data_IF_118992974742
#
_entry.id   IF_118992974742
#
_cell.length_a   1.000
_cell.length_b   1.000
_cell.length_c   1.000
_cell.angle_alpha   90.00
_cell.angle_beta   90.00
_cell.angle_gamma   90.00
#
_symmetry.space_group_name_H-M   'P 1'
#
loop_
_entity.id
_entity.type
_entity.pdbx_description
1 polymer ?
#
# COMPACT_ATOMS: atom_id res chain seq x y z
N UNK A 1 1.85 -0.16 17.97
CA UNK A 1 3.23 -0.88 18.01
C UNK A 1 3.34 -0.84 16.49
N UNK A 2 2.74 -1.66 15.79
CA UNK A 2 3.25 -2.29 14.56
C UNK A 2 3.35 -2.24 13.12
N UNK A 3 2.43 -0.48 13.44
CA UNK A 3 2.86 0.20 11.84
C UNK A 3 3.96 0.36 11.44
N UNK A 4 4.66 0.56 11.58
CA UNK A 4 5.76 1.16 11.02
C UNK A 4 6.76 -0.11 10.54
N UNK A 5 6.83 -0.94 11.33
CA UNK A 5 7.76 -2.82 10.92
C UNK A 5 6.82 -3.11 9.82
N UNK A 6 5.64 -3.35 9.68
CA UNK A 6 4.32 -3.81 8.90
C UNK A 6 4.92 -2.80 7.36
N UNK A 7 4.99 -1.30 7.67
CA UNK A 7 5.03 -0.70 6.51
C UNK A 7 6.41 -1.21 6.06
N UNK A 8 7.34 -1.04 6.21
CA UNK A 8 8.99 -1.33 5.92
C UNK A 8 8.75 -2.76 5.36
N UNK A 9 8.23 -3.43 6.17
CA UNK A 9 7.92 -5.55 5.88
C UNK A 9 7.25 -4.62 3.61
N UNK A 10 6.50 -3.83 3.96
CA UNK A 10 5.47 -3.96 2.85
C UNK A 10 6.51 -2.94 1.31
N UNK A 11 7.40 -2.25 1.81
CA UNK A 11 8.16 -1.57 1.06
C UNK A 11 9.51 -2.34 0.28
N UNK A 12 9.78 -3.49 1.51
CA UNK A 12 10.80 -4.20 1.06
C UNK A 12 10.41 -5.05 0.40
N UNK A 13 9.18 -5.83 0.78
CA UNK A 13 8.45 -6.96 -0.13
C UNK A 13 8.13 -6.26 -1.85
N UNK A 14 8.03 -4.93 -1.92
CA UNK A 14 7.20 -4.48 -3.33
C UNK A 14 8.55 -4.06 -3.84
N UNK A 15 9.67 -3.33 -3.28
CA UNK A 15 11.22 -3.58 -4.04
C UNK A 15 11.75 -4.72 -4.65
N UNK A 16 11.54 -6.11 -3.54
CA UNK A 16 11.81 -7.17 -3.86
C UNK A 16 11.42 -7.73 -5.01
N UNK A 17 9.82 -7.42 -5.34
CA UNK A 17 8.78 -8.16 -6.30
C UNK A 17 9.56 -7.29 -7.39
N UNK A 18 9.71 -5.87 -7.93
CA UNK A 18 10.10 -5.28 -8.36
C UNK A 18 11.26 -5.48 -9.35
N UNK A 19 12.43 -5.91 -8.57
CA UNK A 19 13.68 -6.31 -8.87
C UNK A 19 13.62 -7.56 -9.47
N UNK A 20 12.54 -8.67 -8.52
CA UNK A 20 12.08 -9.62 -9.13
C UNK A 20 11.85 -9.47 -10.26
N UNK A 21 10.73 -8.92 -10.84
CA UNK A 21 9.91 -8.70 -12.27
C UNK A 21 11.23 -8.25 -13.73
N UNK A 22 11.90 -7.27 -13.10
CA UNK A 22 13.03 -6.43 -13.48
C UNK A 22 13.66 -7.17 -14.27
N UNK A 23 14.48 -8.35 -13.08
CA UNK A 23 15.41 -9.56 -13.55
C UNK A 23 15.10 -10.56 -14.83
N UNK A 24 13.63 -11.12 -13.80
CA UNK A 24 12.82 -11.99 -14.98
C UNK A 24 12.91 -11.54 -16.33
N UNK A 25 12.51 -10.38 -16.67
CA UNK A 25 11.98 -9.73 -17.70
C UNK A 25 13.00 -9.91 -18.65
N UNK A 26 14.16 -9.12 -18.29
CA UNK A 26 15.62 -9.01 -18.77
C UNK A 26 16.06 -10.59 -18.93
N UNK A 27 15.82 -11.49 -18.42
CA UNK A 27 16.29 -12.70 -18.66
C UNK A 27 15.39 -13.48 -19.76
N UNK A 28 13.66 -13.57 -19.95
CA UNK A 28 13.46 -13.41 -20.69
C UNK A 28 13.72 -13.08 -21.95
N UNK A 29 13.85 -11.52 -21.98
CA UNK A 29 14.48 -11.10 -23.23
C UNK A 29 15.60 -11.01 -24.42
N UNK A 30 16.84 -11.04 -23.00
CA UNK A 30 17.85 -11.56 -23.63
C UNK A 30 18.35 -12.92 -24.03
N UNK A 31 17.72 -13.90 -23.90
CA UNK A 31 17.71 -15.47 -24.01
C UNK A 31 17.76 -15.49 -25.71
N UNK A 32 19.32 -16.16 -26.39
CA UNK A 32 18.98 -16.11 -27.63
C UNK A 32 17.67 -17.32 -28.27
N UNK A 33 17.17 -15.96 -29.05
CA UNK A 33 16.10 -16.77 -30.22
C UNK A 33 16.40 -17.38 -31.24
N UNK A 34 16.24 -18.81 -30.56
CA UNK A 34 16.87 -19.75 -32.34
C UNK A 34 15.32 -20.39 -32.69
N UNK A 35 14.36 -19.42 -32.93
CA UNK A 35 13.44 -19.88 -33.27
C UNK A 35 13.10 -20.31 -35.15
N UNK A 36 12.81 -21.61 -34.70
CA UNK A 36 12.26 -22.07 -35.79
C UNK A 36 11.41 -21.47 -36.59
N UNK A 37 11.03 -21.40 -37.69
CA UNK A 37 9.91 -20.31 -38.90
C UNK A 37 8.70 -20.37 -38.23
N UNK A 38 8.18 -21.11 -37.53
CA UNK A 38 6.79 -21.71 -37.60
C UNK A 38 6.53 -21.46 -35.67
N UNK A 39 7.27 -21.58 -34.91
CA UNK A 39 6.93 -21.35 -33.34
C UNK A 39 7.17 -19.87 -33.24
N UNK A 40 5.58 -19.93 -31.76
CA UNK A 40 5.57 -18.60 -31.26
C UNK A 40 6.78 -18.11 -30.46
N UNK A 41 7.34 -17.02 -30.21
CA UNK A 41 8.09 -16.91 -28.66
C UNK A 41 7.57 -17.69 -27.75
N UNK A 42 6.60 -17.21 -27.42
CA UNK A 42 5.43 -17.49 -26.36
C UNK A 42 5.40 -18.99 -26.27
N UNK A 43 5.13 -19.74 -27.41
CA UNK A 43 5.31 -21.21 -27.13
C UNK A 43 6.64 -21.79 -26.54
N UNK A 44 7.77 -20.92 -27.33
CA UNK A 44 9.19 -21.14 -27.29
C UNK A 44 9.05 -21.16 -25.59
N UNK A 45 8.97 -20.04 -25.14
CA UNK A 45 9.27 -19.80 -23.47
C UNK A 45 8.18 -20.53 -22.32
N UNK A 46 7.18 -21.04 -22.67
CA UNK A 46 6.44 -21.61 -22.32
C UNK A 46 7.14 -23.00 -21.60
N UNK A 47 7.18 -23.60 -23.15
CA UNK A 47 8.13 -24.60 -23.66
C UNK A 47 9.13 -25.49 -22.67
N UNK A 48 10.33 -24.29 -22.96
CA UNK A 48 11.62 -24.18 -22.41
C UNK A 48 12.48 -23.85 -21.11
N UNK A 49 11.28 -22.53 -20.59
CA UNK A 49 11.33 -21.90 -19.71
C UNK A 49 9.92 -21.71 -19.08
N UNK A 50 9.65 -23.15 -18.54
CA UNK A 50 7.51 -22.85 -17.48
C UNK A 50 8.20 -22.04 -16.47
N UNK A 51 9.59 -22.33 -16.01
CA UNK A 51 9.63 -21.81 -14.03
C UNK A 51 9.94 -20.58 -13.95
N UNK A 52 10.24 -19.89 -15.13
CA UNK A 52 10.38 -18.76 -15.41
C UNK A 52 9.79 -17.97 -15.86
N UNK A 53 8.13 -18.02 -16.70
CA UNK A 53 6.89 -17.92 -16.94
C UNK A 53 6.51 -17.78 -15.88
N UNK A 54 6.26 -19.00 -14.97
CA UNK A 54 5.60 -19.25 -13.82
C UNK A 54 5.77 -18.21 -12.91
N UNK A 55 7.00 -17.69 -12.71
CA UNK A 55 7.81 -16.92 -11.81
C UNK A 55 7.13 -15.90 -12.11
N UNK A 56 7.35 -15.50 -13.20
CA UNK A 56 6.99 -13.82 -13.39
C UNK A 56 5.46 -13.82 -13.63
N UNK A 57 4.96 -14.63 -13.85
CA UNK A 57 3.49 -14.49 -13.90
C UNK A 57 2.50 -14.26 -12.30
N UNK A 58 3.41 -15.37 -11.06
CA UNK A 58 3.19 -15.06 -9.54
C UNK A 58 3.60 -13.68 -9.62
N UNK A 59 5.37 -13.21 -9.85
CA UNK A 59 5.53 -12.30 -9.62
C UNK A 59 4.74 -10.87 -9.54
N UNK A 60 4.23 -10.52 -11.07
CA UNK A 60 3.52 -9.59 -11.66
C UNK A 60 1.99 -9.49 -9.98
N UNK A 61 1.47 -10.47 -10.15
CA UNK A 61 0.32 -10.65 -9.34
C UNK A 61 1.00 -10.09 -8.08
N UNK A 62 2.15 -10.82 -7.36
CA UNK A 62 2.70 -10.02 -6.12
C UNK A 62 2.87 -8.48 -6.28
N UNK A 63 3.56 -8.23 -6.90
CA UNK A 63 3.83 -6.58 -7.38
C UNK A 63 3.01 -5.71 -6.89
N UNK A 64 1.45 -6.28 -7.91
CA UNK A 64 0.51 -5.18 -7.53
C UNK A 64 -0.68 -5.31 -6.70
N UNK A 65 -0.41 -6.49 -5.89
CA UNK A 65 -1.12 -6.80 -4.02
C UNK A 65 0.21 -6.03 -3.54
N UNK A 66 0.88 -5.97 -4.01
CA UNK A 66 1.91 -4.93 -2.81
C UNK A 66 1.84 -3.59 -3.06
N UNK A 67 1.98 -3.24 -4.28
CA UNK A 67 1.59 -1.91 -4.84
C UNK A 67 0.40 -1.10 -4.07
N UNK A 68 -0.72 -2.35 -4.58
CA UNK A 68 -1.88 -1.34 -3.96
C UNK A 68 -2.30 -1.40 -2.61
N UNK A 69 -1.62 -2.63 -1.75
CA UNK A 69 -1.46 -2.32 -0.14
C UNK A 69 -0.56 -1.22 0.19
N UNK A 70 0.97 -0.78 -0.53
CA UNK A 70 1.27 -0.16 -0.05
C UNK A 70 1.14 1.42 -0.61
N UNK A 71 -0.05 1.91 -1.41
CA UNK A 71 -0.31 2.88 -1.81
C UNK A 71 -1.55 3.28 -0.96
N UNK A 72 -2.46 2.12 -0.51
CA UNK A 72 -3.36 2.39 0.63
C UNK A 72 -2.84 2.79 1.87
N UNK A 73 -1.57 1.79 2.49
CA UNK A 73 -1.19 2.20 3.60
C UNK A 73 -0.52 3.83 3.79
N UNK A 74 0.14 4.11 2.40
CA UNK A 74 0.62 5.36 2.33
C UNK A 74 -0.42 6.57 2.41
N UNK A 75 -1.13 6.44 1.26
CA UNK A 75 -2.41 7.25 2.24
C UNK A 75 -3.05 7.28 3.46
N UNK A 76 -3.20 6.21 3.97
CA UNK A 76 -3.61 6.48 5.39
C UNK A 76 -2.88 7.31 6.61
N UNK A 77 -1.24 6.81 6.46
CA UNK A 77 -0.39 7.70 7.19
C UNK A 77 -0.57 8.54 6.62
N UNK A 78 -0.65 9.76 5.85
CA UNK A 78 -0.70 10.72 4.88
C UNK A 78 -1.79 11.72 5.51
N UNK A 79 -3.08 10.70 5.69
CA UNK A 79 -3.92 11.67 5.78
C UNK A 79 -4.28 11.22 7.89
N UNK A 80 -3.10 10.52 8.32
CA UNK A 80 -3.27 9.66 9.67
C UNK A 80 -4.58 9.20 9.78
N UNK A 81 -5.08 8.09 9.34
CA UNK A 81 -5.88 7.39 9.31
C UNK A 81 -5.89 6.08 9.76
N UNK A 82 -6.50 5.06 10.51
CA UNK A 82 -6.07 3.94 10.54
C UNK A 82 -6.94 3.27 9.21
N UNK A 83 -7.55 1.86 9.04
CA UNK A 83 -8.01 1.26 8.51
C UNK A 83 -9.34 0.94 8.28
N UNK A 84 -9.47 0.88 9.63
CA UNK A 84 -11.10 0.33 10.22
C UNK A 84 -11.99 2.30 9.85
N UNK A 85 -10.82 3.59 10.33
CA UNK A 85 -11.38 4.30 9.94
C UNK A 85 -11.50 4.95 8.61
N UNK A 86 -10.93 4.17 7.42
CA UNK A 86 -10.75 4.70 6.04
C UNK A 86 -12.30 3.64 5.61
N UNK A 87 -12.38 2.38 6.47
CA UNK A 87 -13.63 1.26 5.73
C UNK A 87 -14.58 2.04 6.24
N UNK A 88 -14.91 2.45 7.33
CA UNK A 88 -16.18 2.54 8.45
C UNK A 88 -16.28 4.49 8.42
N UNK A 89 -16.00 5.03 7.67
CA UNK A 89 -15.85 6.59 7.37
C UNK A 89 -17.14 7.28 8.04
N UNK A 90 -18.14 5.96 6.92
CA UNK A 90 -19.17 6.67 7.23
C UNK A 90 -20.26 6.89 8.10
N UNK A 91 -19.81 5.43 9.57
CA UNK A 91 -20.35 5.63 10.88
C UNK A 91 -19.88 6.57 11.97
N UNK A 92 -18.55 7.07 11.50
CA UNK A 92 -17.73 7.94 12.14
C UNK A 92 -18.13 9.31 12.17
N UNK A 93 -19.04 10.06 12.56
CA UNK A 93 -19.48 11.20 12.56
C UNK A 93 -18.49 11.97 12.60
N UNK A 94 -17.34 12.50 13.47
CA UNK A 94 -16.22 13.00 13.45
C UNK A 94 -15.35 12.97 12.39
N UNK A 95 -15.40 12.03 11.41
CA UNK A 95 -14.99 12.23 9.98
C UNK A 95 -15.75 12.94 8.82
N UNK A 96 -16.50 13.59 9.64
CA UNK A 96 -17.61 14.20 8.17
C UNK A 96 -17.63 15.39 8.91
N UNK A 97 -17.53 16.65 8.11
CA UNK A 97 -17.19 18.49 8.66
C UNK A 97 -19.06 18.50 8.75
N UNK A 98 -19.10 19.50 9.15
CA UNK A 98 -20.72 20.44 8.87
C UNK A 98 -21.37 20.41 7.68
N UNK A 99 -19.98 20.49 6.70
CA UNK A 99 -20.68 20.84 5.30
C UNK A 99 -21.07 19.67 4.45
N UNK A 100 -20.72 18.31 5.57
CA UNK A 100 -21.00 16.82 4.77
C UNK A 100 -20.05 16.16 4.51
N UNK A 101 -18.67 16.77 4.42
CA UNK A 101 -17.69 16.45 3.42
C UNK A 101 -17.30 15.79 4.57
N UNK A 102 -15.50 14.84 3.95
CA UNK A 102 -14.88 14.51 4.92
C UNK A 102 -13.74 15.51 5.61
N UNK A 103 -13.91 15.54 6.77
CA UNK A 103 -12.69 15.88 7.76
C UNK A 103 -12.04 14.94 8.58
N UNK A 104 -10.43 15.01 8.43
CA UNK A 104 -9.87 14.23 9.45
C UNK A 104 -9.08 15.36 10.50
N UNK A 105 -10.07 15.23 11.58
CA UNK A 105 -9.48 16.25 12.86
C UNK A 105 -8.07 15.38 13.26
N UNK A 106 -7.86 14.78 13.11
CA UNK A 106 -6.61 13.92 13.33
C UNK A 106 -4.94 14.32 12.63
N UNK A 107 -5.61 15.04 10.89
CA UNK A 107 -4.33 14.96 9.78
C UNK A 107 -3.89 16.65 10.47
N UNK A 108 -2.74 16.27 10.32
CA UNK A 108 -2.40 17.85 10.81
C UNK A 108 -1.19 18.23 9.11
N UNK A 109 -1.53 17.36 8.29
CA UNK A 109 -1.15 18.07 6.74
C UNK A 109 -0.47 16.67 6.33
N UNK A 110 -0.41 16.48 4.88
CA UNK A 110 0.11 15.46 4.36
C UNK A 110 1.85 15.32 4.98
N UNK A 111 2.80 16.02 4.41
CA UNK A 111 4.20 16.25 4.91
C UNK A 111 4.04 15.83 6.54
N UNK A 112 3.64 16.83 7.25
CA UNK A 112 3.84 16.26 8.74
C UNK A 112 3.20 15.09 9.08
N UNK A 113 2.31 14.30 8.45
CA UNK A 113 1.64 12.94 9.11
C UNK A 113 2.99 12.12 8.70
N UNK A 114 3.66 12.52 8.01
CA UNK A 114 4.17 11.54 6.33
C UNK A 114 5.94 11.36 7.59
N UNK A 115 6.34 12.59 7.81
CA UNK A 115 7.07 13.11 8.43
C UNK A 115 7.50 12.39 10.28
N UNK A 116 5.79 12.52 10.77
CA UNK A 116 5.78 12.01 12.16
C UNK A 116 5.78 10.69 11.99
N UNK A 117 4.93 10.00 11.30
CA UNK A 117 5.26 8.04 10.96
C UNK A 117 6.70 7.92 10.46
N UNK A 118 7.28 8.45 9.61
CA UNK A 118 8.73 7.98 9.63
C UNK A 118 9.42 8.26 10.35
N UNK A 119 9.58 9.34 11.56
CA UNK A 119 10.56 9.38 12.60
C UNK A 119 10.01 8.47 13.98
N UNK A 120 8.71 8.45 13.89
CA UNK A 120 8.46 7.82 15.45
C UNK A 120 7.64 7.09 15.37
N UNK A 121 7.93 6.22 13.73
CA UNK A 121 7.19 4.53 13.80
C UNK A 121 5.51 4.99 14.22
N UNK A 122 4.78 5.95 15.06
CA UNK A 122 3.50 5.94 15.17
C UNK A 122 2.90 7.31 15.69
N UNK A 123 1.70 7.42 15.42
CA UNK A 123 1.53 8.45 15.41
C UNK A 123 0.76 8.42 17.30
N UNK A 124 1.20 9.42 17.63
CA UNK A 124 0.32 9.70 19.30
C UNK A 124 -1.04 10.37 19.02
N UNK A 125 -1.93 9.19 18.48
CA UNK A 125 -3.35 9.34 18.71
C UNK A 125 -4.35 10.07 19.65
N UNK A 126 -3.42 10.08 21.04
CA UNK A 126 -4.06 10.38 22.72
C UNK A 126 -4.24 11.85 22.66
N UNK A 127 -3.47 12.57 21.88
CA UNK A 127 -4.08 14.23 22.05
C UNK A 127 -4.92 14.82 21.77
N UNK A 128 -6.07 14.41 20.90
CA UNK A 128 -7.47 14.61 20.54
C UNK A 128 -8.50 13.17 20.84
N UNK A 129 -7.90 13.33 22.20
CA UNK A 129 -9.23 12.85 23.08
C UNK A 129 -10.70 13.86 23.41
N UNK A 130 -11.18 14.25 22.23
CA UNK A 130 -12.58 14.80 21.91
C UNK A 130 -13.20 14.25 23.52
N UNK A 131 -14.25 15.46 24.00
CA UNK A 131 -14.50 15.54 25.11
C UNK A 131 -14.98 14.23 25.14
N UNK A 132 -15.23 13.43 26.50
CA UNK A 132 -16.04 12.20 26.70
C UNK A 132 -17.69 12.70 26.45
N UNK A 133 -18.74 11.82 26.01
CA UNK A 133 -20.19 12.32 25.50
C UNK A 133 -20.16 12.73 27.47
N UNK A 134 -20.15 13.30 27.91
CA UNK A 134 -20.53 13.52 29.03
C UNK A 134 -20.34 15.08 29.24
N UNK A 135 -19.02 15.63 28.35
CA UNK A 135 -18.32 16.90 28.55
C UNK A 135 -19.27 17.71 27.10
N UNK A 136 -19.68 17.00 26.08
CA UNK A 136 -20.73 17.97 24.72
C UNK A 136 -21.77 17.96 25.19
N UNK A 137 -22.81 17.23 26.39
CA UNK A 137 -23.76 17.57 26.98
C UNK A 137 -24.03 18.11 27.96
N UNK A 138 -22.92 18.70 28.57
CA UNK A 138 -22.87 19.75 29.51
C UNK A 138 -22.52 21.47 28.99
N UNK A 139 -22.35 21.04 27.58
CA UNK A 139 -22.16 23.07 26.80
C UNK A 139 -23.34 22.68 25.91
N UNK A 140 -24.61 21.85 25.97
CA UNK A 140 -25.58 22.30 25.15
C UNK A 140 -26.70 23.06 25.80
#
# INVERSE_FOLDING_TARGET
RNKWDFFVFLCMGTTTAFLGAAIGFHRLWTEPIILSSSESWINFMLSNHPGAVLFMFMDVFLLTGALILTGAQATQIARNLTTNEAANQSRYAYLRGPDGRFRNPYSRGCRRNCTDFLVNGYSNDEEAAWPTLQQTVQRS
#
